data_IF_480511533067
#
_entry.id   IF_480511533067
#
_cell.length_a   1.000
_cell.length_b   1.000
_cell.length_c   1.000
_cell.angle_alpha   90.00
_cell.angle_beta   90.00
_cell.angle_gamma   90.00
#
_symmetry.space_group_name_H-M   'P 1'
#
loop_
_entity.id
_entity.type
_entity.pdbx_description
1 polymer ?
#
# COMPACT_ATOMS: atom_id res chain seq x y z
N UNK A 1 37.28 -8.40 -19.68
CA UNK A 1 38.95 -7.96 -19.95
C UNK A 1 39.22 -7.55 -18.26
N UNK A 2 40.35 -7.60 -18.52
CA UNK A 2 40.97 -6.93 -16.64
C UNK A 2 41.91 -5.84 -17.54
N UNK A 3 41.92 -4.72 -16.12
CA UNK A 3 42.64 -3.96 -16.59
C UNK A 3 43.93 -3.75 -17.03
N UNK A 4 44.63 -4.43 -16.68
CA UNK A 4 45.70 -5.17 -17.47
C UNK A 4 46.17 -5.96 -18.94
N UNK A 5 45.19 -6.46 -19.55
CA UNK A 5 45.01 -6.75 -20.17
C UNK A 5 44.31 -5.17 -21.27
N UNK A 6 43.68 -4.59 -21.31
CA UNK A 6 43.39 -3.63 -21.65
C UNK A 6 44.25 -2.24 -21.94
N UNK A 7 45.54 -2.48 -20.75
CA UNK A 7 46.73 -1.66 -20.86
C UNK A 7 47.39 -2.97 -22.00
N UNK A 8 47.88 -3.56 -21.85
CA UNK A 8 48.38 -4.38 -23.31
C UNK A 8 48.14 -4.08 -24.65
N UNK A 9 46.88 -4.03 -24.59
CA UNK A 9 46.08 -3.68 -25.78
C UNK A 9 46.36 -2.60 -26.45
N UNK A 10 46.19 -1.76 -25.54
CA UNK A 10 46.19 -0.13 -25.52
C UNK A 10 47.58 0.37 -26.39
N UNK A 11 48.99 -0.29 -25.73
CA UNK A 11 50.26 0.37 -25.81
C UNK A 11 50.45 -0.84 -27.65
N UNK A 12 50.29 -1.83 -27.66
CA UNK A 12 50.19 -2.41 -28.76
C UNK A 12 49.70 -2.35 -30.02
N UNK A 13 48.62 -1.59 -29.94
CA UNK A 13 47.93 -0.42 -31.15
C UNK A 13 48.43 0.56 -31.26
N UNK A 14 48.70 1.26 -30.26
CA UNK A 14 49.44 2.58 -30.58
C UNK A 14 50.87 2.52 -31.13
N UNK A 15 51.56 1.50 -31.16
CA UNK A 15 52.74 1.37 -31.63
C UNK A 15 52.07 0.70 -33.48
N UNK A 16 51.40 1.31 -33.48
CA UNK A 16 50.76 0.75 -35.11
C UNK A 16 50.17 2.32 -35.49
N UNK A 17 51.32 3.09 -36.41
CA UNK A 17 50.86 4.38 -36.75
C UNK A 17 49.84 4.64 -38.32
N UNK A 18 49.36 3.37 -39.16
CA UNK A 18 48.96 3.89 -39.84
C UNK A 18 47.83 2.24 -40.46
N UNK A 19 47.63 1.07 -39.53
CA UNK A 19 47.04 0.02 -40.08
C UNK A 19 45.83 -0.34 -38.35
N UNK A 20 45.53 1.19 -37.45
CA UNK A 20 45.10 0.68 -36.54
C UNK A 20 43.82 -0.02 -36.53
N UNK A 21 42.75 0.35 -37.15
CA UNK A 21 41.38 -0.29 -37.62
C UNK A 21 41.46 -1.37 -38.48
N UNK A 22 42.38 -2.10 -38.91
CA UNK A 22 43.01 -3.69 -39.43
C UNK A 22 43.33 -4.26 -37.70
N UNK A 23 44.12 -4.06 -37.02
CA UNK A 23 44.82 -4.73 -35.84
C UNK A 23 43.60 -4.49 -34.29
N UNK A 24 42.89 -3.68 -34.73
CA UNK A 24 41.31 -4.01 -33.99
C UNK A 24 40.28 -4.69 -34.34
N UNK A 25 40.43 -4.76 -35.48
CA UNK A 25 39.31 -5.82 -36.35
C UNK A 25 39.86 -7.11 -35.80
N UNK A 26 41.13 -7.43 -36.29
CA UNK A 26 42.26 -8.58 -35.94
C UNK A 26 41.97 -9.04 -34.66
N UNK A 27 41.54 -7.79 -33.58
CA UNK A 27 42.13 -8.37 -32.33
C UNK A 27 40.80 -8.27 -31.46
N UNK A 28 39.43 -8.86 -32.59
CA UNK A 28 37.70 -8.15 -32.19
C UNK A 28 37.40 -7.44 -31.51
N UNK A 29 38.01 -6.45 -31.37
CA UNK A 29 37.55 -5.21 -30.48
C UNK A 29 37.11 -3.97 -31.21
N UNK A 30 35.91 -3.48 -30.87
CA UNK A 30 35.44 -2.29 -31.33
C UNK A 30 35.88 -1.17 -31.11
N UNK A 31 36.01 -0.43 -31.96
CA UNK A 31 37.13 0.61 -32.46
C UNK A 31 35.88 2.19 -31.01
N UNK A 32 34.97 1.55 -30.64
CA UNK A 32 34.28 2.82 -29.70
C UNK A 32 34.69 2.32 -27.92
N UNK A 33 35.32 0.91 -27.95
CA UNK A 33 35.66 0.60 -26.76
C UNK A 33 37.18 0.69 -26.82
N UNK A 34 38.09 1.02 -28.00
CA UNK A 34 39.47 1.20 -28.01
C UNK A 34 39.55 2.62 -27.47
N UNK A 35 38.68 3.69 -28.23
CA UNK A 35 38.91 5.01 -27.80
C UNK A 35 38.30 5.56 -26.56
N UNK A 36 37.54 4.53 -26.06
CA UNK A 36 36.66 5.01 -24.55
C UNK A 36 38.21 4.45 -23.74
N UNK A 37 38.73 3.34 -23.91
CA UNK A 37 39.98 2.94 -23.21
C UNK A 37 41.48 3.45 -22.99
N UNK A 38 41.37 4.46 -24.50
CA UNK A 38 42.47 5.35 -25.06
C UNK A 38 42.27 6.58 -23.60
N UNK A 39 41.30 7.12 -24.20
CA UNK A 39 40.48 8.43 -23.62
C UNK A 39 41.02 8.02 -21.79
N UNK A 40 41.62 6.76 -21.54
CA UNK A 40 41.56 6.96 -20.03
C UNK A 40 39.96 7.30 -19.12
N UNK A 41 39.49 6.50 -18.70
CA UNK A 41 38.43 7.27 -17.02
C UNK A 41 39.67 8.48 -16.88
N UNK A 42 39.46 9.93 -17.85
CA UNK A 42 39.95 10.84 -16.79
C UNK A 42 39.02 11.02 -15.51
N UNK A 43 40.24 11.14 -14.34
CA UNK A 43 39.70 10.53 -13.07
C UNK A 43 38.22 10.90 -12.76
N UNK A 44 37.63 9.57 -11.94
CA UNK A 44 35.95 9.56 -12.06
C UNK A 44 36.18 11.04 -11.65
N UNK A 45 35.22 11.89 -12.57
CA UNK A 45 35.09 13.47 -12.09
C UNK A 45 34.42 12.86 -10.64
N UNK A 46 34.47 13.20 -9.47
CA UNK A 46 33.72 13.26 -7.97
C UNK A 46 32.40 13.41 -8.64
N UNK A 47 31.54 12.37 -8.36
CA UNK A 47 29.86 13.12 -9.21
C UNK A 47 29.69 13.60 -7.92
N UNK A 48 29.46 14.56 -7.80
CA UNK A 48 28.45 15.87 -7.20
C UNK A 48 27.55 15.23 -6.35
N UNK A 49 27.16 15.09 -5.39
CA UNK A 49 26.23 14.56 -4.66
C UNK A 49 24.86 15.54 -5.26
N UNK A 50 23.70 14.24 -5.28
CA UNK A 50 22.43 14.74 -5.88
C UNK A 50 21.71 15.45 -4.95
N UNK A 51 21.24 17.26 -5.16
CA UNK A 51 20.77 17.87 -5.04
C UNK A 51 19.59 17.47 -3.93
N UNK A 52 18.79 16.26 -4.08
CA UNK A 52 18.06 15.68 -3.60
C UNK A 52 18.06 14.57 -3.09
N UNK A 53 19.13 14.31 -2.19
CA UNK A 53 19.72 13.13 -2.19
C UNK A 53 19.40 12.79 -0.27
N UNK A 54 18.75 11.73 -0.09
CA UNK A 54 18.14 11.65 1.83
C UNK A 54 19.68 11.92 2.19
N UNK A 55 19.38 12.59 3.25
CA UNK A 55 19.83 13.09 3.80
C UNK A 55 20.72 11.94 5.22
N UNK A 56 21.40 11.76 5.81
CA UNK A 56 22.08 10.90 6.87
C UNK A 56 21.02 10.60 7.95
N UNK A 57 20.80 11.40 8.38
CA UNK A 57 19.74 11.96 9.63
C UNK A 57 18.53 11.25 9.28
N UNK A 58 17.73 11.72 7.99
CA UNK A 58 16.80 11.38 7.42
C UNK A 58 16.62 9.70 6.87
N UNK A 59 17.64 9.25 6.73
CA UNK A 59 17.94 7.81 6.63
C UNK A 59 18.14 6.54 7.54
N UNK A 60 18.87 7.68 8.92
CA UNK A 60 18.51 6.79 10.17
C UNK A 60 17.03 6.88 10.62
N UNK A 61 16.62 7.79 10.43
CA UNK A 61 15.53 8.15 11.09
C UNK A 61 14.49 6.92 10.16
N UNK A 62 14.55 7.04 9.26
CA UNK A 62 13.28 6.01 8.30
C UNK A 62 13.81 4.53 8.55
N UNK A 63 14.65 4.69 9.14
CA UNK A 63 15.29 3.22 9.76
C UNK A 63 15.13 2.40 10.46
N UNK A 64 14.94 3.55 11.48
CA UNK A 64 14.35 3.31 12.71
C UNK A 64 12.72 3.07 12.70
N UNK A 65 11.95 3.73 11.86
CA UNK A 65 10.76 3.49 11.95
C UNK A 65 10.28 2.22 11.07
N UNK A 66 11.01 2.10 9.68
CA UNK A 66 11.24 0.48 9.16
C UNK A 66 11.44 -0.75 10.34
N UNK A 67 12.40 -0.73 11.55
CA UNK A 67 11.71 -1.59 12.29
C UNK A 67 11.07 -1.54 13.14
N UNK A 68 10.55 -0.56 13.78
CA UNK A 68 9.91 -0.51 14.76
C UNK A 68 8.22 -1.05 13.72
N UNK A 69 8.02 -0.95 12.65
CA UNK A 69 6.69 -1.04 11.98
C UNK A 69 7.59 -2.52 10.71
N UNK A 70 8.02 -3.90 11.07
CA UNK A 70 8.05 -4.54 10.19
C UNK A 70 6.99 -5.01 8.82
N UNK A 71 6.29 -5.36 9.00
CA UNK A 71 5.12 -5.27 8.34
C UNK A 71 4.60 -4.39 7.15
N UNK A 72 5.06 -3.20 7.47
CA UNK A 72 4.54 -2.22 6.56
C UNK A 72 5.54 -2.14 5.19
N UNK A 73 4.75 -2.07 3.99
CA UNK A 73 5.19 -1.99 2.51
C UNK A 73 5.74 -0.90 2.96
N UNK A 74 7.15 -0.68 1.88
CA UNK A 74 7.58 0.58 1.68
C UNK A 74 7.06 1.53 1.02
N UNK A 75 5.88 1.57 0.71
CA UNK A 75 4.81 2.21 0.32
C UNK A 75 3.94 2.98 1.55
N UNK A 76 3.69 2.41 2.25
CA UNK A 76 2.95 2.58 3.69
C UNK A 76 4.10 3.35 4.99
N UNK A 77 5.06 2.64 4.81
CA UNK A 77 6.04 3.16 5.47
C UNK A 77 6.51 4.74 5.09
N UNK A 78 6.60 4.84 3.54
CA UNK A 78 6.81 6.18 3.11
C UNK A 78 5.56 7.64 2.95
N UNK A 79 4.20 7.05 3.44
CA UNK A 79 3.35 7.58 4.20
C UNK A 79 3.72 7.64 5.53
N UNK A 80 3.63 6.62 6.25
CA UNK A 80 3.86 6.67 7.65
C UNK A 80 4.83 7.81 7.85
N UNK A 81 5.65 7.80 7.43
CA UNK A 81 7.30 8.76 7.55
C UNK A 81 6.81 10.53 7.27
N UNK A 82 6.47 9.92 6.14
CA UNK A 82 5.81 11.35 5.87
C UNK A 82 4.51 12.67 6.77
N UNK A 83 3.34 11.59 7.64
CA UNK A 83 2.60 12.18 8.48
C UNK A 83 3.33 12.51 9.60
N UNK A 84 4.28 11.64 9.95
CA UNK A 84 4.85 11.52 11.72
C UNK A 84 6.30 12.10 11.53
N UNK A 85 7.19 12.04 10.95
CA UNK A 85 8.68 12.40 11.17
C UNK A 85 9.05 14.12 10.94
N UNK A 86 7.99 14.25 9.35
CA UNK A 86 8.56 15.88 9.16
C UNK A 86 9.15 15.90 7.89
N UNK A 87 9.60 14.88 7.15
CA UNK A 87 10.80 14.47 5.63
C UNK A 87 9.31 13.61 4.95
N UNK A 88 9.52 13.75 3.96
CA UNK A 88 8.63 13.37 2.18
C UNK A 88 9.97 11.98 2.29
N UNK A 89 9.84 10.89 1.99
CA UNK A 89 10.41 9.83 1.04
C UNK A 89 9.46 9.27 -0.06
N UNK A 90 10.25 9.08 -1.47
CA UNK A 90 9.23 8.41 -2.13
C UNK A 90 9.42 6.89 -2.17
N UNK A 91 8.24 6.73 -2.19
CA UNK A 91 8.07 4.81 -2.29
C UNK A 91 9.32 4.24 -2.76
N UNK A 92 10.02 4.53 -3.89
CA UNK A 92 11.28 4.29 -5.14
C UNK A 92 12.23 4.46 -4.14
N UNK A 93 12.94 5.52 -3.18
CA UNK A 93 13.77 6.12 -2.34
C UNK A 93 13.99 5.26 -1.07
N UNK A 94 12.65 5.17 -0.70
CA UNK A 94 12.43 4.02 0.51
C UNK A 94 12.79 2.56 0.67
N UNK A 95 12.18 2.06 -0.69
CA UNK A 95 12.57 1.00 -1.53
C UNK A 95 13.70 0.21 -1.46
N UNK A 96 14.94 1.08 -2.45
CA UNK A 96 16.47 1.29 -2.71
C UNK A 96 17.07 1.25 -1.26
N UNK A 97 16.49 1.71 -0.24
CA UNK A 97 17.42 2.05 1.21
C UNK A 97 16.75 0.54 1.97
N UNK A 98 15.57 0.55 1.87
CA UNK A 98 15.17 -0.55 2.89
C UNK A 98 16.30 -1.81 2.61
N UNK A 99 16.03 -2.20 0.99
CA UNK A 99 16.47 -3.31 0.28
C UNK A 99 18.15 -3.45 0.62
N UNK A 100 18.97 -2.15 0.43
CA UNK A 100 20.01 -2.34 0.69
C UNK A 100 20.75 -2.78 2.18
N UNK A 101 19.95 -2.47 3.27
CA UNK A 101 19.53 -2.91 4.93
C UNK A 101 18.77 -4.23 5.19
N UNK A 102 18.54 -5.05 3.67
CA UNK A 102 17.68 -6.18 4.17
C UNK A 102 16.85 -6.43 4.82
N UNK A 103 15.94 -5.11 4.89
CA UNK A 103 14.89 -5.38 5.66
C UNK A 103 13.48 -5.16 4.64
N UNK A 104 13.85 -5.67 3.08
CA UNK A 104 12.42 -5.55 2.57
C UNK A 104 12.05 -7.28 2.70
N UNK A 105 11.00 -7.34 3.24
CA UNK A 105 10.20 -8.55 2.54
C UNK A 105 9.71 -8.54 1.73
N UNK A 106 9.52 -9.88 0.61
CA UNK A 106 9.00 -10.52 -0.45
C UNK A 106 7.93 -10.34 0.17
N UNK A 107 6.57 -9.33 -0.49
CA UNK A 107 5.34 -9.27 -0.87
C UNK A 107 5.44 -10.17 -2.33
N UNK A 108 4.03 -11.11 -1.81
CA UNK A 108 3.51 -12.00 -3.25
C UNK A 108 2.98 -10.94 -3.77
N UNK A 109 3.23 -10.91 -5.47
CA UNK A 109 2.24 -10.11 -6.15
C UNK A 109 0.68 -10.20 -6.03
N UNK A 110 0.02 -9.52 -5.79
CA UNK A 110 -1.51 -9.43 -5.86
C UNK A 110 -1.80 -9.16 -7.38
N UNK A 111 -2.21 -10.09 -8.18
CA UNK A 111 -2.89 -10.08 -8.99
C UNK A 111 -4.38 -9.13 -9.13
N UNK A 112 -4.14 -7.82 -9.50
CA UNK A 112 -5.05 -6.67 -9.55
C UNK A 112 -6.42 -7.10 -10.52
N UNK A 113 -6.95 -7.11 -9.64
CA UNK A 113 -8.11 -7.73 -10.65
C UNK A 113 -8.90 -6.53 -11.73
N UNK A 114 -9.59 -7.41 -12.81
CA UNK A 114 -9.76 -5.84 -14.07
C UNK A 114 -11.00 -5.34 -13.82
N UNK A 115 -11.01 -4.22 -14.16
CA UNK A 115 -12.44 -3.22 -13.98
C UNK A 115 -13.17 -3.30 -12.91
N UNK A 116 -13.11 -1.89 -12.13
CA UNK A 116 -14.00 -1.54 -10.87
C UNK A 116 -15.39 -1.47 -11.84
N UNK A 117 -16.46 -1.58 -10.82
CA UNK A 117 -17.77 -0.84 -11.24
C UNK A 117 -17.93 0.30 -12.08
N UNK A 118 -18.97 0.12 -12.80
CA UNK A 118 -18.96 1.62 -13.80
C UNK A 118 -19.28 2.50 -12.97
N UNK A 119 -19.99 2.56 -11.71
CA UNK A 119 -20.63 3.26 -10.80
C UNK A 119 -20.67 3.62 -9.54
N UNK A 120 -18.88 4.39 -9.89
CA UNK A 120 -18.25 4.75 -8.19
C UNK A 120 -19.30 5.19 -7.17
N UNK A 121 -18.97 4.88 -6.62
CA UNK A 121 -19.56 5.87 -4.67
C UNK A 121 -18.22 7.14 -4.64
N UNK A 122 -19.21 8.22 -4.89
CA UNK A 122 -18.35 9.94 -4.49
C UNK A 122 -18.43 10.04 -3.38
N UNK A 123 -19.16 10.09 -1.83
CA UNK A 123 -19.27 10.07 -0.89
C UNK A 123 -19.33 9.12 -0.07
N UNK A 124 -18.83 9.20 1.28
CA UNK A 124 -19.24 8.14 2.16
C UNK A 124 -21.04 7.87 2.62
N UNK A 125 -20.94 7.12 3.36
CA UNK A 125 -22.96 6.53 3.21
C UNK A 125 -23.36 6.18 2.09
N UNK A 126 -23.01 6.44 0.67
CA UNK A 126 -24.08 6.37 -0.42
C UNK A 126 -24.03 4.76 -0.69
N UNK A 127 -23.47 4.46 -0.53
CA UNK A 127 -23.79 2.93 -0.40
C UNK A 127 -22.76 2.03 0.74
N UNK A 128 -23.27 0.69 1.11
CA UNK A 128 -22.79 -0.04 1.93
C UNK A 128 -22.70 -1.57 1.40
N UNK A 129 -21.53 -1.99 1.52
CA UNK A 129 -21.64 -3.78 0.64
C UNK A 129 -21.54 -4.35 2.07
N UNK A 130 -22.67 -5.28 1.75
CA UNK A 130 -21.90 -6.58 3.05
C UNK A 130 -21.61 -7.68 2.20
N UNK A 131 -21.28 -8.59 2.73
CA UNK A 131 -20.89 -10.16 2.43
C UNK A 131 -20.74 -11.09 3.78
N UNK A 132 -20.81 -12.31 3.31
CA UNK A 132 -20.31 -13.04 4.75
C UNK A 132 -19.19 -14.19 4.23
N UNK A 133 -18.36 -14.23 5.55
CA UNK A 133 -17.11 -15.85 5.55
C UNK A 133 -17.31 -16.40 6.52
N UNK A 134 -17.23 -17.86 6.28
CA UNK A 134 -17.04 -18.43 7.30
C UNK A 134 -15.64 -18.97 7.56
N UNK A 135 -15.41 -19.26 8.95
CA UNK A 135 -14.57 -19.54 9.93
C UNK A 135 -14.60 -20.77 10.97
N UNK A 136 -13.47 -21.78 10.96
CA UNK A 136 -13.46 -22.73 11.59
C UNK A 136 -13.23 -22.60 13.03
N UNK A 137 -14.21 -22.78 13.76
CA UNK A 137 -13.27 -23.28 15.30
C UNK A 137 -12.65 -24.21 15.55
N UNK A 138 -11.69 -24.99 16.11
CA UNK A 138 -11.53 -26.37 16.01
C UNK A 138 -12.35 -26.65 17.81
N UNK A 139 -13.46 -27.91 17.37
CA UNK A 139 -14.18 -28.16 18.11
C UNK A 139 -15.83 -27.76 18.54
N UNK A 140 -15.49 -26.44 17.50
CA UNK A 140 -17.04 -26.02 17.56
C UNK A 140 -17.64 -25.65 16.50
N UNK A 141 -16.79 -26.17 15.11
CA UNK A 141 -17.67 -25.50 13.96
C UNK A 141 -17.38 -24.67 13.44
N UNK A 142 -18.41 -24.47 12.51
CA UNK A 142 -18.25 -23.15 11.62
C UNK A 142 -19.03 -21.65 12.39
N UNK A 143 -18.37 -21.11 11.91
CA UNK A 143 -18.91 -19.66 12.24
C UNK A 143 -18.69 -18.98 10.97
N UNK A 144 -20.23 -17.88 10.83
CA UNK A 144 -20.36 -16.83 9.46
C UNK A 144 -19.80 -15.46 10.24
N UNK A 145 -18.55 -14.97 9.55
CA UNK A 145 -18.49 -13.58 9.56
C UNK A 145 -19.03 -12.87 9.18
N UNK A 146 -20.27 -11.84 9.46
CA UNK A 146 -21.39 -11.09 8.58
C UNK A 146 -20.21 -9.40 8.84
N UNK A 147 -19.99 -9.00 7.20
CA UNK A 147 -19.46 -7.96 7.58
C UNK A 147 -20.20 -6.74 6.64
N UNK A 148 -20.21 -5.64 7.67
CA UNK A 148 -21.04 -4.14 6.49
C UNK A 148 -20.18 -3.41 6.60
N UNK A 149 -19.74 -2.89 5.37
CA UNK A 149 -18.50 -1.96 4.64
C UNK A 149 -18.74 -0.97 4.34
N UNK A 150 -18.50 0.51 4.48
CA UNK A 150 -18.60 1.46 3.78
C UNK A 150 -18.19 2.06 2.05
N UNK A 151 -18.97 1.35 1.18
CA UNK A 151 -18.09 1.44 -0.38
C UNK A 151 -17.25 2.44 -0.65
N UNK A 152 -17.40 3.77 -0.41
CA UNK A 152 -16.32 4.65 -0.79
C UNK A 152 -15.49 4.73 0.37
N UNK A 153 -15.50 5.23 1.20
CA UNK A 153 -14.08 4.96 2.37
C UNK A 153 -13.49 3.39 2.81
N UNK A 154 -14.07 2.41 2.28
CA UNK A 154 -13.43 1.17 2.89
C UNK A 154 -13.97 0.88 4.64
N UNK A 155 -14.49 1.79 4.94
CA UNK A 155 -15.13 1.38 6.53
C UNK A 155 -15.58 0.15 7.28
N UNK A 156 -15.27 -0.41 7.79
CA UNK A 156 -16.07 -1.23 8.31
C UNK A 156 -17.14 -1.10 9.62
N UNK A 157 -18.29 -0.69 9.67
CA UNK A 157 -19.44 -0.37 9.67
C UNK A 157 -19.91 -1.57 11.19
N UNK A 158 -19.92 -2.55 10.95
CA UNK A 158 -20.40 -3.59 11.49
C UNK A 158 -19.77 -4.98 11.18
N UNK A 159 -19.10 -5.99 11.94
CA UNK A 159 -18.39 -7.03 11.67
C UNK A 159 -18.75 -8.05 12.98
N UNK A 160 -19.36 -9.11 12.70
CA UNK A 160 -20.01 -9.99 13.79
C UNK A 160 -19.79 -11.71 13.24
N UNK A 161 -19.00 -12.70 14.51
CA UNK A 161 -19.35 -13.70 13.97
C UNK A 161 -20.49 -14.58 14.45
N UNK A 162 -20.89 -14.96 13.43
CA UNK A 162 -22.48 -15.56 13.66
C UNK A 162 -22.37 -16.88 13.58
N UNK A 163 -23.21 -17.47 14.09
CA UNK A 163 -23.53 -19.44 14.21
C UNK A 163 -24.03 -20.02 12.94
N UNK A 164 -25.04 -18.64 12.27
CA UNK A 164 -25.78 -19.24 11.12
C UNK A 164 -25.67 -18.18 10.35
N UNK A 165 -26.25 -18.13 8.69
CA UNK A 165 -26.37 -17.24 7.74
C UNK A 165 -27.77 -17.13 7.20
N UNK A 166 -28.63 -16.79 9.02
CA UNK A 166 -30.34 -16.58 9.00
C UNK A 166 -30.77 -14.91 8.78
N UNK A 167 -31.99 -14.49 8.49
CA UNK A 167 -31.73 -13.05 7.91
C UNK A 167 -31.91 -12.21 9.27
N UNK A 168 -31.89 -13.24 10.88
CA UNK A 168 -31.75 -12.28 11.84
C UNK A 168 -30.48 -11.85 11.96
N UNK A 169 -29.62 -13.25 11.54
CA UNK A 169 -28.09 -12.74 12.22
C UNK A 169 -27.57 -11.99 11.04
N UNK A 170 -27.75 -11.72 9.85
CA UNK A 170 -27.47 -10.49 8.88
C UNK A 170 -28.18 -9.23 9.86
N UNK A 171 -29.37 -9.21 9.98
CA UNK A 171 -30.41 -8.22 10.05
C UNK A 171 -29.57 -7.69 11.50
N UNK A 172 -28.99 -8.59 12.42
CA UNK A 172 -28.33 -7.70 13.35
C UNK A 172 -26.79 -7.14 12.85
N UNK A 173 -26.20 -7.77 12.64
CA UNK A 173 -24.83 -6.77 11.90
C UNK A 173 -25.19 -5.27 11.36
N UNK A 174 -26.07 -5.44 10.11
CA UNK A 174 -26.99 -4.16 9.69
C UNK A 174 -27.40 -3.18 10.70
N UNK A 175 -27.93 -3.63 11.50
CA UNK A 175 -28.50 -3.01 12.99
C UNK A 175 -27.25 -1.76 13.48
N UNK A 176 -26.37 -2.82 13.96
CA UNK A 176 -25.20 -2.25 14.55
C UNK A 176 -24.50 -1.03 13.69
N UNK A 177 -24.58 -1.33 12.25
CA UNK A 177 -24.15 -0.34 11.32
C UNK A 177 -25.48 0.92 11.68
N UNK A 178 -25.92 0.90 11.48
CA UNK A 178 -27.31 1.96 11.31
C UNK A 178 -27.03 2.44 12.61
N UNK A 179 -27.11 2.08 13.69
CA UNK A 179 -26.88 2.41 14.85
C UNK A 179 -25.42 3.54 15.40
N UNK A 180 -24.51 2.48 14.68
CA UNK A 180 -22.96 3.24 14.89
C UNK A 180 -23.09 4.42 13.96
N UNK A 181 -23.26 4.24 13.29
CA UNK A 181 -23.80 5.93 12.04
C UNK A 181 -24.96 6.67 11.87
N UNK A 182 -26.06 6.40 12.81
CA UNK A 182 -27.23 6.93 13.16
C UNK A 182 -28.04 7.20 11.64
N UNK A 183 -27.73 6.57 10.86
CA UNK A 183 -28.78 6.54 9.80
C UNK A 183 -30.09 6.49 9.57
N UNK A 184 -30.74 6.03 10.99
CA UNK A 184 -32.26 6.44 11.18
C UNK A 184 -32.45 7.64 11.11
N UNK A 185 -31.49 8.88 11.59
CA UNK A 185 -31.65 10.26 11.71
C UNK A 185 -31.54 10.97 10.80
N UNK A 186 -30.91 10.33 8.95
CA UNK A 186 -30.75 10.81 7.90
C UNK A 186 -32.08 11.08 7.27
N UNK A 187 -32.34 11.47 6.41
CA UNK A 187 -34.27 11.66 5.75
C UNK A 187 -33.58 10.49 4.92
N UNK A 188 -34.95 9.70 4.47
CA UNK A 188 -34.85 8.50 3.80
C UNK A 188 -34.26 9.06 2.49
N UNK A 189 -34.48 9.77 1.47
CA UNK A 189 -33.66 10.08 0.39
C UNK A 189 -32.70 10.07 0.64
N UNK A 190 -31.79 10.38 1.36
CA UNK A 190 -30.77 10.54 1.51
C UNK A 190 -29.72 9.80 2.10
N UNK A 191 -30.51 8.12 2.91
CA UNK A 191 -29.78 7.29 3.40
C UNK A 191 -29.67 6.27 2.52
N UNK A 192 -28.35 5.39 3.21
CA UNK A 192 -27.13 4.40 2.35
C UNK A 192 -28.29 3.25 1.58
N UNK A 193 -27.70 3.05 0.53
CA UNK A 193 -28.34 1.79 0.13
C UNK A 193 -27.34 0.45 0.06
N UNK A 194 -27.61 -0.71 0.80
CA UNK A 194 -26.92 -1.88 1.09
C UNK A 194 -26.90 -2.65 -0.32
N UNK A 195 -25.68 -3.03 -0.71
CA UNK A 195 -25.33 -3.90 -1.69
C UNK A 195 -25.06 -5.75 -1.12
N UNK A 196 -25.68 -6.74 -1.23
CA UNK A 196 -25.46 -7.78 -1.02
C UNK A 196 -25.32 -8.95 -2.48
N UNK A 197 -24.39 -9.60 -1.81
CA UNK A 197 -25.12 -11.17 -2.91
C UNK A 197 -26.75 -11.77 -2.74
N UNK A 198 -26.73 -12.97 -3.59
CA UNK A 198 -27.80 -13.57 -3.45
C UNK A 198 -27.89 -14.50 -2.52
N UNK A 199 -27.80 -14.47 -2.02
CA UNK A 199 -26.92 -15.31 -0.27
C UNK A 199 -28.93 -15.80 0.19
N UNK A 200 -29.64 -16.68 0.33
CA UNK A 200 -30.57 -17.50 0.82
C UNK A 200 -31.10 -15.89 1.93
N UNK A 201 -30.29 -15.65 2.96
CA UNK A 201 -30.65 -15.22 3.78
C UNK A 201 -30.54 -13.32 3.39
N UNK A 202 -29.96 -12.72 2.53
CA UNK A 202 -30.19 -11.62 2.00
C UNK A 202 -31.37 -11.10 1.04
N UNK A 203 -31.83 -12.06 0.58
CA UNK A 203 -32.95 -12.04 -0.06
C UNK A 203 -34.37 -12.64 0.21
N UNK A 204 -34.41 -13.37 1.43
CA UNK A 204 -36.00 -13.52 2.49
C UNK A 204 -36.62 -12.22 2.38
N UNK A 205 -37.93 -12.83 2.85
CA UNK A 205 -38.94 -11.34 3.50
C UNK A 205 -38.22 -10.97 4.30
N UNK A 206 -37.73 -11.62 5.55
CA UNK A 206 -37.51 -10.89 6.45
C UNK A 206 -37.01 -9.58 6.41
N UNK A 207 -35.45 -9.87 6.02
CA UNK A 207 -34.39 -9.53 5.76
C UNK A 207 -34.76 -8.39 4.95
N UNK A 208 -35.92 -7.81 3.86
CA UNK A 208 -36.26 -6.86 2.80
C UNK A 208 -37.40 -6.32 3.75
N UNK A 209 -37.73 -6.73 4.57
CA UNK A 209 -38.72 -6.14 5.42
C UNK A 209 -38.27 -5.25 6.23
N UNK A 210 -37.24 -5.63 7.15
CA UNK A 210 -36.02 -4.94 8.10
C UNK A 210 -35.60 -3.90 7.16
N UNK A 211 -35.11 -3.79 5.82
CA UNK A 211 -34.20 -2.96 5.42
C UNK A 211 -35.22 -1.97 4.75
N UNK A 212 -36.99 -2.30 4.94
CA UNK A 212 -37.86 -1.69 3.88
C UNK A 212 -37.81 -0.69 5.69
N UNK A 213 -38.19 -1.03 7.20
CA UNK A 213 -38.46 -0.56 7.86
C UNK A 213 -37.76 0.86 8.33
N UNK A 214 -36.27 0.48 8.07
CA UNK A 214 -35.17 1.12 8.35
C UNK A 214 -34.46 2.63 6.90
N UNK A 215 -35.59 2.52 5.76
CA UNK A 215 -35.68 3.14 4.97
C UNK A 215 -33.72 2.94 4.26
N UNK A 216 -33.93 1.40 4.17
CA UNK A 216 -32.37 1.39 3.17
C UNK A 216 -33.23 0.73 2.17
N UNK A 217 -32.19 1.43 0.78
CA UNK A 217 -32.36 0.41 -0.79
C UNK A 217 -31.64 -0.75 -0.35
N UNK A 218 -31.87 -1.78 -0.94
CA UNK A 218 -31.49 -2.99 -1.62
C UNK A 218 -30.97 -2.91 -2.98
N UNK A 219 -29.88 -2.85 -3.14
CA UNK A 219 -29.05 -3.56 -4.45
C UNK A 219 -28.76 -5.26 -4.13
N UNK A 220 -29.26 -5.57 -5.07
CA UNK A 220 -28.62 -7.74 -5.41
C UNK A 220 -27.66 -7.50 -6.19
N UNK A 221 -26.65 -7.47 -6.03
CA UNK A 221 -25.77 -7.96 -7.19
C UNK A 221 -25.88 -9.18 -8.56
N UNK A 222 -25.53 -8.19 -9.86
CA UNK A 222 -26.46 -9.46 -10.65
C UNK A 222 -25.36 -11.04 -10.77
N UNK A 223 -26.35 -11.93 -10.94
CA UNK A 223 -25.80 -13.32 -10.93
C UNK A 223 -24.75 -13.19 -11.81
N UNK A 224 -23.48 -14.07 -11.66
CA UNK A 224 -22.09 -14.20 -12.07
C UNK A 224 -21.01 -12.54 -12.28
N UNK A 225 -21.76 -11.56 -11.41
CA UNK A 225 -21.05 -10.46 -10.84
C UNK A 225 -20.16 -10.19 -10.23
N UNK A 226 -19.50 -11.11 -9.29
CA UNK A 226 -18.74 -11.08 -8.02
C UNK A 226 -17.78 -9.80 -7.97
N UNK A 227 -17.57 -9.31 -9.05
CA UNK A 227 -16.80 -8.01 -9.14
C UNK A 227 -17.74 -6.87 -8.35
N UNK A 228 -18.76 -6.95 -8.09
CA UNK A 228 -19.66 -5.85 -7.56
C UNK A 228 -19.16 -5.21 -5.75
N UNK A 229 -18.92 -6.84 -5.49
CA UNK A 229 -18.74 -7.20 -3.98
C UNK A 229 -17.46 -7.02 -3.68
N UNK A 230 -16.37 -6.41 -4.63
CA UNK A 230 -14.79 -7.00 -4.41
C UNK A 230 -14.28 -6.74 -3.81
N UNK A 231 -14.47 -5.15 -3.16
CA UNK A 231 -14.20 -4.77 -1.92
C UNK A 231 -14.32 -5.30 -0.84
N UNK A 232 -15.00 -6.04 -0.57
CA UNK A 232 -15.26 -6.63 0.75
C UNK A 232 -14.91 -7.54 0.61
N UNK A 233 -15.08 -8.59 -0.67
CA UNK A 233 -14.31 -10.01 -0.89
C UNK A 233 -12.83 -9.74 -0.34
N UNK A 234 -11.81 -8.34 -0.86
CA UNK A 234 -10.71 -7.96 -0.50
C UNK A 234 -10.18 -8.11 0.82
N UNK A 235 -10.87 -7.41 1.32
CA UNK A 235 -10.94 -7.05 2.99
C UNK A 235 -11.21 -8.55 3.54
N UNK A 236 -12.14 -9.58 3.42
CA UNK A 236 -11.86 -10.52 4.01
C UNK A 236 -11.00 -11.46 3.76
N UNK A 237 -10.50 -11.60 2.06
CA UNK A 237 -8.90 -12.27 1.77
C UNK A 237 -7.64 -11.38 2.76
N UNK A 238 -7.78 -10.35 3.12
CA UNK A 238 -6.98 -9.50 3.96
C UNK A 238 -7.48 -10.05 5.40
N UNK A 239 -8.43 -9.80 5.80
CA UNK A 239 -8.63 -10.78 7.20
C UNK A 239 -8.08 -11.88 7.46
N UNK A 240 -8.44 -13.07 6.66
CA UNK A 240 -8.64 -14.54 6.78
C UNK A 240 -7.12 -14.41 6.69
N UNK A 241 -6.44 -13.89 5.88
CA UNK A 241 -4.38 -14.49 5.56
C UNK A 241 -4.22 -13.99 7.40
N UNK A 242 -4.52 -12.95 7.92
CA UNK A 242 -4.22 -12.34 9.37
C UNK A 242 -4.19 -13.06 10.76
N UNK A 243 -5.82 -13.77 10.57
CA UNK A 243 -6.84 -13.81 11.55
C UNK A 243 -6.56 -15.66 11.24
N UNK A 244 -6.37 -16.31 10.03
CA UNK A 244 -6.49 -17.60 10.13
C UNK A 244 -4.84 -18.40 10.49
N UNK A 245 -3.94 -17.37 10.95
CA UNK A 245 -2.63 -18.14 10.95
C UNK A 245 -2.22 -18.73 12.36
N UNK A 246 -3.62 -18.96 13.43
CA UNK A 246 -3.60 -19.72 14.47
C UNK A 246 -4.65 -20.51 14.75
N UNK A 247 -4.72 -21.38 15.13
CA UNK A 247 -6.14 -22.48 15.37
C UNK A 247 -6.65 -21.53 16.60
N UNK A 248 -7.77 -21.40 16.58
CA UNK A 248 -8.53 -20.97 17.72
C UNK A 248 -9.31 -22.14 18.60
N UNK A 249 -9.13 -22.20 19.98
CA UNK A 249 -9.62 -22.91 20.58
C UNK A 249 -11.31 -23.04 21.14
N UNK A 250 -11.71 -21.25 21.07
CA UNK A 250 -12.61 -20.93 21.69
C UNK A 250 -13.09 -19.58 20.78
N UNK A 251 -14.15 -19.65 20.24
CA UNK A 251 -15.08 -18.85 19.37
C UNK A 251 -14.32 -17.40 19.77
N UNK A 252 -14.85 -17.54 21.11
CA UNK A 252 -14.21 -15.69 21.70
C UNK A 252 -12.77 -15.48 21.50
N UNK A 253 -11.88 -16.09 21.01
CA UNK A 253 -10.59 -16.10 20.90
C UNK A 253 -10.28 -15.18 19.69
N UNK A 254 -11.31 -16.11 18.42
CA UNK A 254 -11.55 -15.46 17.04
C UNK A 254 -12.33 -14.35 17.31
N UNK A 255 -13.42 -14.30 17.76
CA UNK A 255 -13.72 -12.73 17.60
C UNK A 255 -13.20 -11.66 18.36
N UNK A 256 -12.25 -12.16 19.13
CA UNK A 256 -11.26 -11.05 19.69
C UNK A 256 -10.06 -10.23 18.67
N UNK A 257 -9.47 -11.54 18.05
CA UNK A 257 -9.10 -11.53 16.82
C UNK A 257 -9.06 -10.54 15.80
N UNK A 258 -10.41 -10.69 15.49
CA UNK A 258 -11.25 -9.85 14.67
C UNK A 258 -11.72 -8.58 14.77
N UNK A 259 -11.72 -8.27 16.05
CA UNK A 259 -11.92 -6.91 16.57
C UNK A 259 -10.62 -6.34 16.39
N UNK A 260 -9.26 -6.70 16.73
CA UNK A 260 -8.33 -6.50 16.61
C UNK A 260 -7.97 -5.81 15.41
N UNK A 261 -8.50 -6.54 14.10
CA UNK A 261 -8.26 -6.57 13.09
C UNK A 261 -8.56 -5.44 12.45
N UNK A 262 -10.42 -5.17 12.75
CA UNK A 262 -10.98 -4.33 12.09
C UNK A 262 -10.78 -2.68 12.78
N UNK A 263 -9.94 -2.93 14.10
CA UNK A 263 -9.42 -1.66 14.75
C UNK A 263 -8.57 -1.30 13.73
N UNK A 264 -7.10 -2.00 13.79
CA UNK A 264 -6.11 -1.63 12.68
C UNK A 264 -6.97 -1.56 11.50
N UNK A 265 -7.36 -2.27 10.53
CA UNK A 265 -7.96 -1.85 9.40
C UNK A 265 -8.52 -0.37 8.79
N UNK A 266 -9.75 -0.16 9.97
CA UNK A 266 -10.19 1.01 9.88
C UNK A 266 -9.46 2.02 10.38
N UNK A 267 -8.21 1.88 11.23
CA UNK A 267 -7.70 3.20 12.22
C UNK A 267 -5.66 3.52 11.81
N UNK A 268 -5.58 2.29 11.21
CA UNK A 268 -3.81 2.23 11.13
C UNK A 268 -4.15 1.17 9.85
N UNK A 269 -4.54 0.94 8.88
CA UNK A 269 -3.86 0.74 7.83
C UNK A 269 -4.49 1.58 6.59
N UNK A 270 -3.01 2.00 6.02
CA UNK A 270 -2.84 2.89 4.83
C UNK A 270 -3.08 2.25 3.38
N UNK A 271 -4.45 2.71 2.66
CA UNK A 271 -5.33 2.00 1.36
C UNK A 271 -4.29 2.50 0.27
N UNK A 272 -3.90 1.69 -0.76
CA UNK A 272 -3.29 2.40 -1.85
C UNK A 272 -4.22 3.11 -2.45
N UNK A 273 -5.44 3.05 -2.81
CA UNK A 273 -6.60 2.93 -3.36
C UNK A 273 -7.24 4.54 -2.51
N UNK A 274 -7.34 4.73 -1.84
CA UNK A 274 -7.45 5.75 -0.50
C UNK A 274 -6.22 6.96 -0.84
N UNK A 275 -5.65 6.98 -1.40
CA UNK A 275 -4.02 7.92 -1.74
C UNK A 275 -3.14 7.47 -0.39
N UNK A 276 -3.15 6.17 0.16
CA UNK A 276 -2.09 6.15 1.58
C UNK A 276 -2.75 6.63 2.65
N UNK A 277 -4.25 6.67 3.29
CA UNK A 277 -4.67 7.27 4.18
C UNK A 277 -5.53 5.88 4.47
N UNK A 278 -6.31 6.25 5.84
CA UNK A 278 -7.02 5.21 6.50
C UNK A 278 -8.37 5.30 6.46
N UNK A 279 -9.05 4.15 6.31
CA UNK A 279 -10.70 4.15 5.85
C UNK A 279 -11.13 5.28 6.74
N UNK A 280 -10.57 4.92 8.14
CA UNK A 280 -11.27 6.33 9.07
C UNK A 280 -11.26 7.60 8.72
N UNK A 281 -9.51 8.16 7.87
CA UNK A 281 -9.95 9.26 7.45
C UNK A 281 -10.49 9.53 6.33
N UNK A 282 -10.48 8.56 5.21
CA UNK A 282 -11.90 9.27 4.29
C UNK A 282 -13.17 9.23 4.71
N UNK A 283 -13.60 8.33 6.11
CA UNK A 283 -14.95 8.48 6.39
C UNK A 283 -15.17 9.47 7.17
N UNK A 284 -14.34 10.15 7.41
CA UNK A 284 -14.33 11.50 8.76
C UNK A 284 -13.83 12.69 7.75
N UNK A 285 -13.82 12.68 6.63
CA UNK A 285 -13.64 14.00 5.71
C UNK A 285 -12.22 14.50 5.59
N UNK A 286 -11.05 13.62 7.07
CA UNK A 286 -9.79 14.20 6.37
C UNK A 286 -8.63 13.88 6.29
N UNK A 287 -9.33 12.97 4.62
CA UNK A 287 -8.49 12.57 3.63
C UNK A 287 -7.29 13.88 3.22
N UNK A 288 -8.38 14.89 2.50
CA UNK A 288 -7.75 16.10 2.15
C UNK A 288 -6.66 17.17 2.56
N UNK A 289 -7.22 17.14 3.78
CA UNK A 289 -6.13 17.78 4.60
C UNK A 289 -4.88 16.82 4.85
N UNK A 290 -5.13 15.65 4.95
CA UNK A 290 -3.75 14.91 5.33
C UNK A 290 -2.85 14.66 3.91
N UNK A 291 -3.90 15.17 2.82
CA UNK A 291 -2.84 14.74 0.94
C UNK A 291 -2.67 16.23 1.17
N UNK A 292 -2.90 17.67 1.33
CA UNK A 292 -2.31 18.69 1.36
C UNK A 292 -1.44 19.08 2.56
N UNK A 293 -1.23 18.39 3.85
CA UNK A 293 -0.13 18.39 4.71
C UNK A 293 1.67 17.72 4.03
N UNK A 294 1.17 16.62 3.27
CA UNK A 294 1.95 15.57 2.57
C UNK A 294 2.47 16.44 1.31
N UNK A 295 1.86 17.42 1.29
CA UNK A 295 2.43 18.12 -0.19
C UNK A 295 2.97 19.12 0.07
N UNK A 296 3.07 19.94 1.53
CA UNK A 296 3.72 21.04 1.95
C UNK A 296 5.00 20.03 2.57
N UNK A 297 5.22 19.05 3.04
CA UNK A 297 6.02 18.49 3.68
C UNK A 297 6.92 18.12 2.86
N UNK A 298 6.04 17.62 1.80
CA UNK A 298 7.46 17.04 0.55
C UNK A 298 8.18 18.41 -0.09
N UNK A 299 7.39 19.32 -0.04
CA UNK A 299 8.04 20.43 -0.66
C UNK A 299 9.20 21.31 0.64
N UNK A 300 8.74 21.12 1.57
CA UNK A 300 9.82 21.66 2.98
C UNK A 300 10.91 20.77 2.54
N UNK A 301 11.23 19.13 2.50
CA UNK A 301 11.83 18.35 2.23
C UNK A 301 12.82 18.47 1.06
N UNK A 302 12.36 18.93 -0.36
CA UNK A 302 13.20 19.07 -0.92
C UNK A 302 14.17 20.36 -0.81
N UNK A 303 13.54 21.57 0.11
CA UNK A 303 14.14 22.39 -0.08
C UNK A 303 15.43 22.39 0.98
N UNK A 304 14.95 21.82 2.18
CA UNK A 304 15.90 21.34 2.90
C UNK A 304 17.10 20.70 2.09
N UNK A 305 16.97 19.76 1.42
CA UNK A 305 17.58 18.15 1.21
C UNK A 305 18.33 19.16 -0.07
N UNK A 306 18.50 20.40 -0.80
CA UNK A 306 19.15 21.48 -1.76
C UNK A 306 19.62 21.96 -0.96
N UNK A 307 19.41 22.60 0.22
CA UNK A 307 20.33 23.19 0.95
C UNK A 307 21.53 22.58 1.72
N UNK A 308 21.10 21.21 2.60
CA UNK A 308 21.95 20.73 3.02
C UNK A 308 23.05 19.89 1.84
N UNK A 309 22.60 19.17 0.89
CA UNK A 309 23.34 18.81 -0.22
C UNK A 309 24.53 19.82 -0.92
N UNK A 310 24.16 20.85 -1.06
CA UNK A 310 24.63 21.94 -1.57
C UNK A 310 25.65 22.13 -0.77
N UNK A 311 25.61 22.95 0.60
CA UNK A 311 26.25 22.80 1.26
C UNK A 311 27.57 21.96 1.33
N UNK A 312 27.39 20.47 0.95
CA UNK A 312 28.18 19.35 1.62
C UNK A 312 29.32 19.65 0.03
N UNK A 313 28.71 20.30 -1.25
CA UNK A 313 29.30 20.34 -2.46
C UNK A 313 30.01 21.77 -2.38
N UNK A 314 30.30 22.17 -1.84
CA UNK A 314 31.01 23.72 -1.99
C UNK A 314 31.88 23.54 -0.65
N UNK A 315 31.98 22.51 0.50
CA UNK A 315 33.16 22.52 1.10
C UNK A 315 34.58 21.70 1.04
N UNK A 316 35.73 22.33 0.46
CA UNK A 316 36.81 21.57 0.04
C UNK A 316 36.90 20.81 1.04
N UNK A 317 37.10 19.35 0.16
CA UNK A 317 37.96 18.08 0.55
C UNK A 317 39.13 19.15 0.92
N UNK A 318 39.23 18.65 2.56
CA UNK A 318 40.59 18.86 2.81
C UNK A 318 41.27 17.43 2.62
N UNK A 319 42.13 17.82 1.55
CA UNK A 319 43.12 16.60 1.74
C UNK A 319 44.12 16.91 3.04
N UNK A 320 44.31 16.36 4.17
CA UNK A 320 44.87 16.40 4.61
C UNK A 320 46.21 15.99 4.41
N UNK A 321 47.39 16.13 4.50
CA UNK A 321 48.70 16.22 3.89
C UNK A 321 48.79 15.27 5.23
N UNK A 322 49.57 14.30 4.08
CA UNK A 322 50.32 12.73 4.20
C UNK A 322 51.82 13.22 5.34
#
# INVERSE_FOLDING_TARGET
>A
MSPGEKATILARVETLTWRKRKALAELGIARSSYYRWRRGRSGAKERKRPWNRITPNEERRMLAVAREFPDLSSRQLSALITDNEGFAVSESSGYRILRREGLVKRQETQVMAADEYHNKTRRPHQMWATDASYFRVVGWGYYYLVTVMDDYSRFILGCKLQKDMSANSLIEVVQEAVDATGMTDVPVEHRTRLLSDNGAGYVSRVFRDYLRLVGIGHILAAPFHSQTNGKVERYQQSLKREVNQLPYELPSQLERAIADFVEYYNYRRYHKALGNVTPADVLYGRREDILRRRKEVQAQTIIHRRQYNQALNTEPVNTAPS
#
